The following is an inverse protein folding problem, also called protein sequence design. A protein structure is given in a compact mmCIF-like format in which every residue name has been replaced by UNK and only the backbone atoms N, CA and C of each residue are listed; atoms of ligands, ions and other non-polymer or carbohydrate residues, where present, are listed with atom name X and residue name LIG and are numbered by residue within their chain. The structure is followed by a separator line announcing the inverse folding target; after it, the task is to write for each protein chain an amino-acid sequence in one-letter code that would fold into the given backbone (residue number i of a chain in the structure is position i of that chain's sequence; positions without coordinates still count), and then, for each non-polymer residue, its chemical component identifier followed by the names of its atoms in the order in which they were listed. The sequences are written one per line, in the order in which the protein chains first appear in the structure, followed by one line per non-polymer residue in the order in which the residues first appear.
data_IF_402374901144
#
_entry.id   IF_402374901144
#
_cell.length_a   1.000
_cell.length_b   1.000
_cell.length_c   1.000
_cell.angle_alpha   90.00
_cell.angle_beta   90.00
_cell.angle_gamma   90.00
#
_symmetry.space_group_name_H-M   'P 1'
#
loop_
_entity.id
_entity.type
_entity.pdbx_description
1 polymer ?
#
# COMPACT_ATOMS: atom_id res chain seq x y z
N UNK A 1 66.63 19.59 -28.62
CA UNK A 1 65.50 19.72 -28.52
C UNK A 1 64.56 19.10 -28.65
N UNK A 2 63.32 19.70 -27.64
CA UNK A 2 61.97 18.81 -27.29
C UNK A 2 61.08 18.49 -28.42
N UNK A 3 60.64 17.37 -28.08
CA UNK A 3 58.91 17.48 -28.97
C UNK A 3 58.26 16.40 -28.52
N UNK A 4 57.14 16.23 -27.88
CA UNK A 4 56.06 15.53 -26.97
C UNK A 4 55.38 14.56 -27.30
N UNK A 5 54.90 14.06 -26.73
CA UNK A 5 54.31 12.52 -26.73
C UNK A 5 52.38 13.11 -26.80
N UNK A 6 51.92 12.53 -28.42
CA UNK A 6 50.73 12.57 -28.44
C UNK A 6 50.10 11.43 -28.41
N UNK A 7 48.78 11.45 -27.93
CA UNK A 7 47.35 10.43 -28.40
C UNK A 7 48.02 9.03 -27.77
N UNK A 8 47.05 9.38 -26.27
CA UNK A 8 46.35 7.83 -26.01
C UNK A 8 44.92 8.29 -26.23
N UNK A 9 44.16 7.28 -26.99
CA UNK A 9 42.95 7.32 -27.13
C UNK A 9 43.07 6.38 -25.95
N UNK A 10 41.22 6.35 -25.01
CA UNK A 10 40.62 5.54 -24.59
C UNK A 10 39.64 5.58 -25.92
N UNK A 11 39.51 4.57 -26.12
CA UNK A 11 38.19 3.78 -26.90
C UNK A 11 37.35 3.82 -25.62
N UNK A 12 36.26 4.86 -25.75
CA UNK A 12 34.62 4.93 -25.41
C UNK A 12 34.02 3.69 -25.49
N UNK A 13 33.40 2.33 -25.43
CA UNK A 13 32.45 1.53 -25.31
C UNK A 13 32.13 1.46 -24.06
N UNK A 14 30.94 1.42 -23.38
CA UNK A 14 29.44 1.05 -22.96
C UNK A 14 29.39 -0.75 -22.12
N UNK A 15 28.79 -0.60 -20.76
CA UNK A 15 27.82 -0.16 -20.80
C UNK A 15 27.04 0.33 -19.59
N UNK A 16 26.50 1.18 -19.36
CA UNK A 16 25.17 0.96 -18.37
C UNK A 16 23.72 1.41 -18.99
N UNK A 17 22.92 -0.08 -19.10
CA UNK A 17 21.72 0.21 -19.17
C UNK A 17 21.43 0.33 -18.40
N UNK A 18 20.90 1.93 -18.02
CA UNK A 18 19.93 2.77 -17.34
C UNK A 18 18.12 2.27 -17.87
N UNK A 19 17.81 0.96 -17.29
CA UNK A 19 16.08 1.03 -17.53
C UNK A 19 15.61 2.48 -17.42
N UNK A 20 15.01 2.70 -18.18
CA UNK A 20 14.20 4.05 -18.30
C UNK A 20 13.02 3.93 -17.16
N UNK A 21 12.85 3.00 -17.01
CA UNK A 21 11.42 2.68 -16.10
C UNK A 21 11.61 3.04 -14.31
N UNK A 22 12.63 3.40 -14.14
CA UNK A 22 12.64 3.91 -12.47
C UNK A 22 12.33 5.38 -12.26
N UNK A 23 12.35 6.09 -13.68
CA UNK A 23 11.77 7.30 -12.93
C UNK A 23 10.25 7.92 -12.45
N UNK A 24 9.19 6.65 -13.09
CA UNK A 24 7.88 6.42 -12.77
C UNK A 24 7.49 6.48 -11.30
N UNK A 25 8.47 5.56 -11.14
CA UNK A 25 8.16 4.66 -9.83
C UNK A 25 8.36 5.75 -8.08
N UNK A 26 7.04 5.67 -7.91
CA UNK A 26 6.84 6.21 -6.44
C UNK A 26 7.99 5.81 -5.38
N UNK A 27 8.06 7.14 -4.39
CA UNK A 27 9.53 6.53 -3.60
C UNK A 27 8.23 6.30 -2.09
N UNK A 28 8.67 4.83 -1.61
CA UNK A 28 7.52 4.73 -0.67
C UNK A 28 8.76 4.05 0.60
N UNK A 29 7.86 4.65 1.62
CA UNK A 29 8.83 3.92 3.11
C UNK A 29 7.57 3.47 4.13
N UNK A 30 8.25 1.94 4.40
CA UNK A 30 7.10 1.15 5.72
C UNK A 30 6.85 2.17 6.88
N UNK A 31 5.68 2.47 7.53
CA UNK A 31 5.94 2.71 8.57
C UNK A 31 4.52 2.07 9.45
N UNK A 32 5.38 1.95 10.46
CA UNK A 32 4.66 0.32 11.20
C UNK A 32 3.84 -0.79 10.58
N UNK A 33 2.62 -0.82 10.68
CA UNK A 33 2.03 -1.66 9.77
C UNK A 33 1.59 -1.19 8.26
N UNK A 34 1.97 0.18 7.51
CA UNK A 34 1.22 1.02 6.57
C UNK A 34 2.71 1.35 5.92
N UNK A 35 2.22 2.73 5.32
CA UNK A 35 3.16 3.29 4.11
C UNK A 35 3.59 4.34 4.31
N UNK A 36 4.68 5.08 3.70
CA UNK A 36 4.15 6.72 3.92
C UNK A 36 4.78 6.85 2.18
N UNK A 37 3.87 7.57 1.65
CA UNK A 37 2.59 8.12 1.21
C UNK A 37 1.52 6.50 1.59
N UNK A 38 0.81 7.46 2.13
CA UNK A 38 0.13 5.70 2.22
C UNK A 38 -1.12 5.77 1.17
N UNK A 39 -1.61 6.94 1.25
CA UNK A 39 -3.21 6.15 0.10
C UNK A 39 -2.92 6.04 -1.20
N UNK A 40 -1.23 6.54 -1.43
CA UNK A 40 -1.86 6.15 -3.24
C UNK A 40 -0.93 4.38 -3.21
N UNK A 41 -0.42 4.09 -2.06
CA UNK A 41 0.19 2.90 -1.77
C UNK A 41 -1.30 1.54 -1.82
N UNK A 42 -2.20 1.99 -0.97
CA UNK A 42 -3.36 1.37 -0.97
C UNK A 42 -3.95 1.13 -2.17
N UNK A 43 -4.02 2.09 -3.10
CA UNK A 43 -4.22 2.12 -4.44
C UNK A 43 -4.21 1.64 -5.79
N UNK A 44 -2.77 1.30 -5.29
CA UNK A 44 -1.75 0.73 -5.80
C UNK A 44 -1.62 -0.78 -5.64
N UNK A 45 -2.23 -1.14 -4.22
CA UNK A 45 -2.25 -2.52 -4.09
C UNK A 45 -3.66 -3.10 -4.65
N UNK A 46 -4.83 -1.89 -4.26
CA UNK A 46 -5.97 -2.22 -5.16
C UNK A 46 -5.63 -3.07 -6.64
N UNK A 47 -5.34 -2.32 -7.42
CA UNK A 47 -4.96 -1.83 -8.64
C UNK A 47 -4.42 -3.61 -8.76
N UNK A 48 -3.28 -3.44 -8.46
CA UNK A 48 -2.49 -4.90 -8.11
C UNK A 48 -3.57 -5.99 -8.14
N UNK A 49 -4.71 -5.95 -6.89
CA UNK A 49 -5.01 -7.07 -6.92
C UNK A 49 -5.79 -6.94 -7.90
N UNK A 50 -7.00 -6.39 -8.48
CA UNK A 50 -7.93 -6.46 -9.57
C UNK A 50 -7.31 -6.75 -11.08
N UNK A 51 -6.11 -6.71 -11.05
CA UNK A 51 -5.64 -6.54 -12.43
C UNK A 51 -5.24 -8.05 -12.85
N UNK A 52 -5.20 -9.10 -12.02
CA UNK A 52 -5.16 -10.50 -11.94
C UNK A 52 -6.32 -11.38 -11.18
N UNK A 53 -7.60 -10.67 -11.26
CA UNK A 53 -8.27 -11.70 -10.34
C UNK A 53 -8.69 -12.53 -10.89
N UNK A 54 -8.23 -13.35 -11.05
CA UNK A 54 -8.92 -14.79 -12.39
C UNK A 54 -9.78 -16.26 -11.10
N UNK A 55 -9.35 -16.36 -10.11
CA UNK A 55 -9.89 -17.33 -9.27
C UNK A 55 -10.64 -16.58 -8.43
N UNK A 56 -12.01 -17.88 -8.09
CA UNK A 56 -12.88 -17.13 -6.78
C UNK A 56 -12.16 -17.92 -5.76
N UNK A 57 -11.79 -17.42 -4.81
CA UNK A 57 -10.81 -17.21 -3.17
C UNK A 57 -11.50 -16.72 -2.67
N UNK A 58 -11.97 -16.81 -1.64
CA UNK A 58 -12.38 -15.72 -0.38
C UNK A 58 -11.94 -14.99 0.23
N UNK A 59 -10.14 -15.60 0.70
CA UNK A 59 -9.63 -14.74 1.09
C UNK A 59 -8.42 -14.58 0.72
N UNK A 60 -7.44 -13.76 1.14
CA UNK A 60 -6.39 -13.13 0.83
C UNK A 60 -5.12 -14.70 1.33
N UNK A 61 -5.57 -15.49 2.08
CA UNK A 61 -4.42 -16.34 2.41
C UNK A 61 -5.09 -17.63 1.72
N UNK A 62 -6.11 -18.31 1.09
CA UNK A 62 -6.29 -18.80 0.16
C UNK A 62 -5.98 -19.10 -1.38
N UNK A 63 -4.98 -17.81 -1.51
CA UNK A 63 -4.40 -17.89 -2.79
C UNK A 63 -2.99 -18.64 -2.18
N UNK A 64 -2.30 -18.71 -3.26
CA UNK A 64 -0.36 -19.66 -2.76
C UNK A 64 -0.12 -18.64 -3.08
N UNK A 65 1.14 -18.69 -2.19
CA UNK A 65 2.35 -17.89 -2.42
C UNK A 65 2.39 -17.68 -3.42
N UNK A 66 2.37 -18.21 -4.78
CA UNK A 66 3.24 -17.66 -5.92
C UNK A 66 2.58 -16.60 -6.47
N UNK A 67 0.95 -16.77 -6.45
CA UNK A 67 -0.10 -15.83 -6.88
C UNK A 67 0.31 -14.77 -6.04
N UNK A 68 0.18 -14.36 -4.80
CA UNK A 68 0.60 -13.32 -3.86
C UNK A 68 1.88 -12.59 -4.17
N UNK A 69 2.88 -13.97 -4.34
CA UNK A 69 4.42 -12.83 -5.07
C UNK A 69 4.14 -12.33 -6.51
N UNK A 70 3.29 -13.36 -7.35
CA UNK A 70 3.37 -12.17 -8.74
C UNK A 70 2.23 -10.76 -8.26
N UNK A 71 1.50 -10.47 -7.35
CA UNK A 71 0.64 -9.20 -7.14
C UNK A 71 1.93 -8.07 -6.84
N UNK A 72 2.87 -8.85 -5.77
CA UNK A 72 4.00 -8.05 -5.18
C UNK A 72 4.67 -7.55 -5.99
N UNK A 73 4.95 -8.14 -7.09
CA UNK A 73 6.21 -7.75 -8.27
C UNK A 73 5.42 -6.64 -9.09
N UNK A 74 3.75 -6.66 -9.73
CA UNK A 74 3.30 -5.80 -9.81
C UNK A 74 3.45 -4.56 -8.92
N UNK A 75 3.58 -4.67 -7.41
CA UNK A 75 3.44 -3.70 -6.90
C UNK A 75 5.13 -3.15 -7.12
N UNK A 76 6.23 -3.99 -7.16
CA UNK A 76 7.59 -3.28 -7.43
C UNK A 76 7.10 -2.61 -8.42
N UNK A 77 6.71 -3.01 -9.96
CA UNK A 77 7.23 -2.10 -10.82
C UNK A 77 6.23 -0.37 -11.05
N UNK A 78 5.56 -0.44 -10.06
CA UNK A 78 4.67 0.82 -9.29
C UNK A 78 5.38 1.87 -8.22
N UNK A 79 6.43 1.07 -7.23
CA UNK A 79 6.95 1.98 -6.44
C UNK A 79 8.04 1.40 -5.77
N UNK A 80 8.77 1.79 -5.42
CA UNK A 80 10.17 1.83 -5.26
C UNK A 80 10.64 2.76 -3.60
N UNK A 81 11.48 1.84 -2.63
CA UNK A 81 12.07 2.08 -1.38
C UNK A 81 13.28 1.31 -1.26
N UNK A 82 14.14 1.72 -0.10
CA UNK A 82 15.60 1.72 0.02
C UNK A 82 15.51 0.53 0.45
N UNK A 83 16.94 -0.48 -0.32
CA UNK A 83 16.78 -1.84 -0.29
C UNK A 83 16.74 -2.45 1.23
N UNK A 84 17.07 -2.06 2.42
CA UNK A 84 17.10 -1.87 3.95
C UNK A 84 15.82 -2.06 4.52
N UNK A 85 14.56 -1.58 3.52
CA UNK A 85 12.91 -2.02 3.83
C UNK A 85 12.26 -3.25 3.01
N UNK A 86 13.26 -4.24 2.32
CA UNK A 86 12.63 -5.42 1.72
C UNK A 86 11.56 -6.20 2.47
N UNK A 87 12.28 -6.13 4.01
CA UNK A 87 11.20 -7.46 4.61
C UNK A 87 10.22 -6.45 4.99
N UNK A 88 10.11 -5.04 5.89
CA UNK A 88 9.25 -4.81 5.93
C UNK A 88 8.40 -4.70 4.73
N UNK A 89 8.83 -3.75 3.93
CA UNK A 89 7.62 -3.28 2.91
C UNK A 89 6.87 -4.72 2.75
N UNK A 90 7.47 -6.07 2.16
CA UNK A 90 6.69 -6.91 2.09
C UNK A 90 5.77 -7.57 2.95
N UNK A 91 5.84 -7.85 4.48
CA UNK A 91 5.21 -7.26 5.33
C UNK A 91 4.10 -6.64 5.57
N UNK A 92 4.03 -5.49 5.49
CA UNK A 92 3.10 -4.09 5.22
C UNK A 92 2.06 -4.53 3.82
N UNK A 93 2.62 -4.60 2.86
CA UNK A 93 2.03 -5.32 1.44
C UNK A 93 1.14 -6.35 2.04
N UNK A 94 1.34 -7.56 2.23
CA UNK A 94 0.80 -9.04 2.87
C UNK A 94 -0.21 -8.46 3.93
N UNK A 95 -0.14 -7.66 4.79
CA UNK A 95 -1.02 -7.44 5.99
C UNK A 95 -2.15 -6.39 4.99
N UNK A 96 -1.46 -5.54 3.94
CA UNK A 96 -2.61 -4.11 3.41
C UNK A 96 -2.89 -4.91 2.54
N UNK A 97 -2.70 -5.77 1.63
CA UNK A 97 -3.19 -6.02 0.50
C UNK A 97 -4.97 -7.30 0.96
N UNK A 98 -4.10 -8.08 2.39
CA UNK A 98 -5.15 -8.80 3.06
C UNK A 98 -6.48 -7.90 3.14
N UNK A 99 -5.98 -6.89 3.81
CA UNK A 99 -7.05 -6.20 4.56
C UNK A 99 -7.62 -5.37 2.89
N UNK A 100 -7.38 -5.27 2.02
CA UNK A 100 -7.80 -4.64 1.00
C UNK A 100 -8.90 -5.02 0.14
N UNK A 101 -8.07 -6.31 0.07
CA UNK A 101 -9.15 -7.79 -0.71
C UNK A 101 -10.38 -7.71 0.29
N UNK A 102 -10.36 -7.90 1.69
CA UNK A 102 -11.42 -7.77 2.31
C UNK A 102 -12.57 -6.41 2.16
N UNK A 103 -12.15 -5.49 2.07
CA UNK A 103 -12.85 -4.73 1.73
C UNK A 103 -13.35 -4.35 0.47
N UNK A 104 -12.58 -4.82 -0.53
CA UNK A 104 -13.29 -4.87 -2.11
C UNK A 104 -14.33 -6.01 -1.77
N UNK A 105 -14.23 -7.09 -1.34
CA UNK A 105 -15.49 -7.92 -1.15
C UNK A 105 -16.39 -7.38 -0.36
N UNK A 106 -16.10 -6.70 0.85
CA UNK A 106 -17.14 -6.17 1.20
C UNK A 106 -17.54 -5.09 0.14
N UNK A 107 -17.48 -4.48 -0.44
CA UNK A 107 -17.51 -3.12 -1.42
C UNK A 107 -18.78 -4.03 -2.23
N UNK A 108 -18.09 -5.00 -2.81
CA UNK A 108 -18.97 -5.94 -3.89
C UNK A 108 -20.32 -6.47 -3.23
N UNK A 109 -20.49 -7.29 -1.94
CA UNK A 109 -21.18 -7.27 -1.29
C UNK A 109 -22.44 -6.12 -0.93
N UNK A 110 -22.43 -5.59 -0.34
CA UNK A 110 -23.08 -3.67 -0.31
C UNK A 110 -23.73 -3.41 -1.50
N UNK A 111 -23.11 -3.76 -2.75
CA UNK A 111 -23.75 -3.07 -4.35
C UNK A 111 -24.84 -4.78 -5.06
N UNK A 112 -24.55 -5.82 -4.33
CA UNK A 112 -24.94 -6.81 -5.13
C UNK A 112 -26.40 -6.54 -5.55
N UNK A 113 -27.29 -7.12 -6.59
CA UNK A 113 -25.85 -8.14 -7.71
C UNK A 113 -25.33 -7.56 -8.84
N UNK A 114 -24.92 -6.13 -8.43
CA UNK A 114 -24.46 -5.17 -9.23
C UNK A 114 -22.62 -6.29 -9.46
N UNK A 115 -22.08 -6.71 -10.55
CA UNK A 115 -20.52 -7.15 -10.60
C UNK A 115 -19.61 -6.08 -11.08
N UNK A 116 -18.70 -6.32 -10.38
CA UNK A 116 -17.73 -5.34 -10.51
C UNK A 116 -17.00 -5.17 -12.00
N UNK A 117 -16.37 -4.59 -12.98
CA UNK A 117 -15.92 -4.59 -14.40
C UNK A 117 -14.49 -5.31 -14.11
N UNK A 118 -14.05 -5.32 -13.28
CA UNK A 118 -12.68 -6.33 -12.73
C UNK A 118 -12.37 -7.38 -12.56
N UNK A 119 -13.64 -8.36 -12.39
CA UNK A 119 -14.01 -9.22 -12.33
C UNK A 119 -14.66 -10.42 -13.22
N UNK A 120 -14.48 -11.19 -13.54
CA UNK A 120 -14.94 -12.04 -14.77
C UNK A 120 -16.38 -12.64 -14.35
N UNK A 121 -17.29 -12.94 -15.39
CA UNK A 121 -18.50 -13.53 -14.99
C UNK A 121 -18.28 -14.94 -13.65
N UNK A 122 -17.58 -15.67 -14.37
CA UNK A 122 -18.08 -17.10 -13.93
C UNK A 122 -17.46 -16.59 -12.41
N UNK A 123 -16.33 -16.19 -12.26
CA UNK A 123 -15.67 -15.82 -10.92
C UNK A 123 -16.35 -15.06 -10.21
N UNK A 124 -17.35 -14.01 -10.18
CA UNK A 124 -18.01 -13.17 -9.73
C UNK A 124 -19.43 -14.28 -9.15
N UNK A 125 -20.16 -15.06 -10.25
CA UNK A 125 -20.68 -15.93 -9.75
C UNK A 125 -20.41 -17.31 -8.49
N UNK A 126 -19.21 -17.68 -9.01
CA UNK A 126 -18.78 -18.58 -7.90
C UNK A 126 -18.41 -18.01 -6.61
N UNK A 127 -18.08 -16.62 -6.46
CA UNK A 127 -17.51 -15.67 -4.84
C UNK A 127 -19.20 -15.43 -4.33
N UNK A 128 -20.60 -15.17 -5.39
CA UNK A 128 -21.69 -15.08 -5.26
C UNK A 128 -22.44 -16.20 -4.80
N UNK A 129 -22.27 -17.41 -5.08
CA UNK A 129 -22.85 -18.75 -4.12
C UNK A 129 -22.30 -19.23 -3.20
N UNK A 130 -20.49 -18.39 -3.08
CA UNK A 130 -19.70 -19.04 -1.74
C UNK A 130 -20.37 -18.11 -0.75
N UNK A 131 -20.93 -16.57 -1.04
CA UNK A 131 -21.42 -15.49 0.02
C UNK A 131 -22.63 -16.08 0.48
N UNK A 132 -23.80 -16.71 -0.65
CA UNK A 132 -25.15 -17.03 -0.64
C UNK A 132 -25.14 -18.49 0.38
N UNK A 133 -23.76 -19.17 0.17
CA UNK A 133 -24.10 -20.61 1.42
C UNK A 133 -24.01 -20.24 2.88
N UNK A 134 -24.77 -21.44 3.51
CA UNK A 134 -25.01 -21.15 5.25
C UNK A 134 -24.16 -20.89 5.93
N UNK A 135 -22.94 -21.63 5.40
CA UNK A 135 -21.59 -21.67 6.35
C UNK A 135 -20.89 -20.36 6.29
N UNK A 136 -21.38 -19.26 5.27
CA UNK A 136 -20.71 -18.06 5.45
C UNK A 136 -21.76 -17.41 6.15
N UNK A 137 -23.02 -16.97 6.06
CA UNK A 137 -24.28 -16.30 6.61
C UNK A 137 -23.90 -16.48 7.62
N UNK A 138 -24.03 -18.00 8.47
CA UNK A 138 -24.06 -17.80 9.67
C UNK A 138 -22.53 -17.52 10.94
N UNK A 139 -21.08 -17.61 9.86
CA UNK A 139 -20.12 -16.75 10.26
C UNK A 139 -20.59 -15.59 10.21
N UNK A 140 -20.72 -15.20 9.32
CA UNK A 140 -21.06 -13.35 9.23
C UNK A 140 -21.66 -12.66 9.87
N UNK A 141 -23.06 -13.55 10.22
CA UNK A 141 -23.88 -13.13 11.83
C UNK A 141 -23.28 -13.29 12.68
N UNK A 142 -22.43 -14.28 13.00
CA UNK A 142 -21.81 -14.62 14.48
C UNK A 142 -20.53 -13.23 14.39
N UNK A 143 -19.85 -13.10 13.70
CA UNK A 143 -18.95 -12.24 13.76
C UNK A 143 -19.91 -10.94 13.95
N UNK A 144 -21.33 -10.59 13.25
CA UNK A 144 -21.50 -8.95 13.57
C UNK A 144 -22.36 -9.18 15.32
N UNK A 145 -22.49 -10.28 15.23
CA UNK A 145 -23.07 -10.25 16.99
C UNK A 145 -21.73 -9.68 18.19
N UNK A 146 -20.62 -10.52 17.40
CA UNK A 146 -19.75 -10.55 18.88
C UNK A 146 -19.01 -9.51 18.65
N UNK A 147 -18.98 -8.71 17.48
CA UNK A 147 -18.97 -6.62 17.16
C UNK A 147 -19.86 -5.84 18.23
N UNK A 148 -21.23 -6.51 17.95
CA UNK A 148 -21.90 -5.86 18.59
C UNK A 148 -22.06 -6.42 20.14
N UNK A 149 -21.56 -7.04 20.69
CA UNK A 149 -21.57 -7.60 21.93
C UNK A 149 -20.20 -6.43 22.75
N UNK A 150 -21.33 -6.05 23.68
CA UNK A 150 -20.47 -4.85 24.57
C UNK A 150 -19.71 -5.28 25.68
N UNK A 151 -19.35 -6.80 25.29
CA UNK A 151 -18.51 -7.93 26.29
C UNK A 151 -17.39 -7.94 26.36
N UNK A 152 -17.08 -6.92 25.71
CA UNK A 152 -15.35 -6.85 25.16
C UNK A 152 -15.04 -5.67 24.40
N UNK A 153 -16.00 -4.80 24.86
CA UNK A 153 -15.60 -3.21 24.35
C UNK A 153 -14.09 -2.79 25.19
N UNK A 154 -12.93 -3.03 25.08
CA UNK A 154 -11.79 -2.12 25.55
C UNK A 154 -12.48 -0.62 24.75
N UNK A 155 -12.47 0.20 25.68
CA UNK A 155 -12.58 2.12 24.81
C UNK A 155 -11.59 2.31 24.33
N UNK A 156 -10.53 1.72 23.27
CA UNK A 156 -9.11 1.82 23.13
C UNK A 156 -9.65 3.44 22.77
N UNK A 157 -9.10 4.28 22.91
CA UNK A 157 -9.05 5.90 23.01
C UNK A 157 -7.22 5.30 22.60
N UNK A 158 -7.34 4.75 21.44
CA UNK A 158 -5.73 4.65 21.21
C UNK A 158 -5.66 6.00 20.87
N UNK A 159 -4.47 6.45 21.63
CA UNK A 159 -4.27 8.01 21.45
C UNK A 159 -3.95 8.91 20.29
N UNK A 160 -4.90 9.20 19.39
CA UNK A 160 -4.90 9.45 18.12
C UNK A 160 -3.46 10.87 18.35
N UNK A 161 -2.15 10.79 18.48
CA UNK A 161 -1.60 11.55 18.60
C UNK A 161 -2.10 12.68 17.62
N UNK A 162 -2.31 14.01 17.96
CA UNK A 162 -2.97 14.93 16.74
C UNK A 162 -2.03 15.28 15.79
N UNK A 163 -1.74 15.59 14.65
CA UNK A 163 -1.20 16.18 13.27
C UNK A 163 -0.26 16.58 13.86
N UNK A 164 -0.72 17.82 14.82
CA UNK A 164 0.16 19.20 15.52
C UNK A 164 1.05 18.73 15.81
N UNK A 165 0.75 17.72 16.98
CA UNK A 165 2.06 17.08 17.40
C UNK A 165 3.04 15.89 16.91
N UNK A 166 2.19 15.33 15.91
CA UNK A 166 3.10 14.49 14.56
C UNK A 166 4.07 15.36 14.24
N UNK A 167 3.89 16.52 13.34
CA UNK A 167 4.61 18.08 12.98
C UNK A 167 5.42 18.36 13.71
N UNK A 168 4.87 18.65 15.20
CA UNK A 168 6.05 18.98 16.10
C UNK A 168 7.47 18.13 16.42
N UNK A 169 7.09 17.27 16.27
CA UNK A 169 7.90 16.01 16.70
C UNK A 169 8.92 15.75 15.47
N UNK A 170 8.29 15.74 14.53
CA UNK A 170 9.36 15.31 13.05
C UNK A 170 10.10 17.16 12.75
N UNK A 171 10.03 17.95 13.23
CA UNK A 171 10.47 19.17 13.15
C UNK A 171 11.45 19.58 14.33
N UNK A 172 11.31 18.81 15.20
CA UNK A 172 12.35 18.77 16.16
C UNK A 172 13.30 18.07 16.08
N UNK A 173 12.74 16.71 15.63
CA UNK A 173 13.58 15.46 14.66
C UNK A 173 14.97 15.68 13.94
N UNK A 174 13.98 16.69 12.95
CA UNK A 174 14.56 17.37 11.70
C UNK A 174 15.82 18.49 12.16
N UNK A 175 15.56 19.25 12.85
CA UNK A 175 16.16 20.42 12.98
C UNK A 175 16.92 20.39 14.47
N UNK A 176 16.71 19.09 15.29
CA UNK A 176 18.03 19.20 16.43
C UNK A 176 17.05 20.18 17.37
N UNK A 177 16.35 20.93 17.48
CA UNK A 177 16.13 22.38 18.06
C UNK A 177 14.57 22.49 17.86
N UNK A 178 14.09 23.16 19.20
CA UNK A 178 12.48 23.54 19.20
C UNK A 178 12.07 24.24 18.29
N UNK A 179 11.20 23.65 17.76
CA UNK A 179 10.29 24.43 16.35
C UNK A 179 9.69 25.97 16.71
N UNK A 180 10.01 26.76 15.92
CA UNK A 180 9.58 27.96 16.14
C UNK A 180 7.99 28.57 15.64
N UNK A 181 6.96 29.09 16.18
CA UNK A 181 5.62 28.56 16.22
C UNK A 181 5.17 29.28 14.64
N UNK A 182 5.90 30.49 14.36
CA UNK A 182 5.84 30.66 12.65
C UNK A 182 6.25 29.59 11.86
N UNK A 183 6.91 28.84 11.80
CA UNK A 183 7.59 27.60 11.02
C UNK A 183 6.68 26.04 11.21
N UNK A 184 6.35 26.16 12.32
CA UNK A 184 5.08 25.10 12.97
C UNK A 184 3.90 25.42 11.83
N UNK A 185 3.44 27.11 12.04
CA UNK A 185 2.53 27.09 11.50
C UNK A 185 2.21 27.27 10.24
N UNK A 186 3.53 27.57 9.30
CA UNK A 186 3.43 27.53 7.92
C UNK A 186 3.10 25.59 7.40
N UNK A 187 4.12 25.04 7.99
CA UNK A 187 4.30 23.84 7.65
C UNK A 187 2.41 22.91 8.10
N UNK A 188 2.39 23.05 8.91
CA UNK A 188 0.65 22.92 9.06
C UNK A 188 -0.10 23.19 7.88
N UNK A 189 -0.37 24.37 7.46
CA UNK A 189 -1.33 24.97 6.39
C UNK A 189 -0.89 24.09 5.15
N UNK A 190 0.55 24.30 4.66
CA UNK A 190 1.18 23.70 3.23
C UNK A 190 0.86 22.09 3.26
N UNK A 191 0.76 21.39 4.41
CA UNK A 191 0.53 20.24 4.43
C UNK A 191 -0.67 19.46 4.47
N UNK A 192 -1.82 21.18 5.22
CA UNK A 192 -3.45 20.51 4.82
C UNK A 192 -3.65 21.10 3.08
N UNK A 193 -3.06 21.77 2.17
CA UNK A 193 -2.96 22.28 1.02
C UNK A 193 -2.81 21.12 -0.21
N UNK A 194 -2.25 20.36 0.57
CA UNK A 194 -1.63 19.08 -0.29
C UNK A 194 -2.44 17.91 -0.19
N UNK A 195 -3.26 17.92 0.67
CA UNK A 195 -4.89 16.85 1.24
C UNK A 195 -5.58 16.94 0.79
N UNK A 196 -6.24 18.01 0.09
CA UNK A 196 -7.40 18.74 -1.01
C UNK A 196 -7.36 18.54 -2.49
N UNK A 197 -5.99 17.38 -2.82
CA UNK A 197 -5.77 18.41 -4.13
C UNK A 197 -5.81 16.41 -4.68
#
# INVERSE_FOLDING_TARGET
MMSPPANMTPATSSSTVGNDDDEHRMWIKPEADGFDPHKPVIEGIALCIRSKFELAKPSWKKFSQSIRDMWFEEFRKKFKWLPQYNVATRDNFEKRAAARMTQLFQDIRKNLPVKPNWMGDDVFKEMKEYWESPEFKSKSEQNKKNCNSNDGASIHTCGCISHRVVIWKRMKEATGKEPSIANFIFRLITQKMKNVG
#
